data_IF_516740749837
#
_entry.id   IF_516740749837
#
_cell.length_a   1.000
_cell.length_b   1.000
_cell.length_c   1.000
_cell.angle_alpha   90.00
_cell.angle_beta   90.00
_cell.angle_gamma   90.00
#
_symmetry.space_group_name_H-M   'P 1'
#
loop_
_entity.id
_entity.type
_entity.pdbx_description
1 polymer ?
#
# COMPACT_ATOMS: atom_id res chain seq x y z
N UNK A 1 -17.17 -15.00 16.86
CA UNK A 1 -16.94 -13.58 17.01
C UNK A 1 -15.83 -13.35 16.26
N UNK A 2 -15.64 -12.57 15.83
CA UNK A 2 -14.33 -11.97 15.19
C UNK A 2 -13.52 -11.76 16.93
N UNK A 3 -12.63 -12.43 16.90
CA UNK A 3 -11.55 -12.28 17.92
C UNK A 3 -10.20 -12.09 17.45
N UNK A 4 -9.59 -11.05 17.91
CA UNK A 4 -8.63 -9.78 17.80
C UNK A 4 -7.10 -10.81 18.85
N UNK A 5 -6.57 -11.80 18.11
CA UNK A 5 -5.75 -12.45 19.38
C UNK A 5 -4.35 -12.10 18.75
N UNK A 6 -3.49 -12.49 19.84
CA UNK A 6 -1.81 -12.05 18.72
C UNK A 6 -1.40 -13.50 17.88
N UNK A 7 -2.19 -14.45 17.73
CA UNK A 7 -1.96 -15.56 16.27
C UNK A 7 -2.69 -15.12 15.20
N UNK A 8 -3.58 -13.92 15.45
CA UNK A 8 -4.01 -13.44 14.27
C UNK A 8 -3.18 -12.46 13.91
N UNK A 9 -2.87 -11.40 14.82
CA UNK A 9 -2.02 -10.11 14.93
C UNK A 9 -0.62 -10.57 13.99
N UNK A 10 0.24 -11.49 14.46
CA UNK A 10 0.97 -12.46 13.96
C UNK A 10 1.07 -12.68 12.47
N UNK A 11 -0.23 -13.69 12.13
CA UNK A 11 -0.66 -13.76 10.45
C UNK A 11 -0.57 -12.50 9.64
N UNK A 12 -1.28 -11.37 10.20
CA UNK A 12 -1.78 -10.74 9.65
C UNK A 12 -0.14 -9.36 8.99
N UNK A 13 0.56 -9.66 10.10
CA UNK A 13 1.87 -8.92 10.30
C UNK A 13 2.96 -9.44 9.26
N UNK A 14 2.47 -11.17 9.23
CA UNK A 14 3.43 -11.83 8.26
C UNK A 14 3.05 -11.86 6.80
N UNK A 15 1.86 -11.66 6.66
CA UNK A 15 1.06 -11.24 5.53
C UNK A 15 1.47 -9.53 4.87
N UNK A 16 1.62 -9.00 5.74
CA UNK A 16 1.82 -7.30 5.72
C UNK A 16 3.21 -7.38 4.85
N UNK A 17 3.98 -7.99 5.70
CA UNK A 17 5.73 -7.77 5.33
C UNK A 17 6.17 -8.64 3.92
N UNK A 18 5.25 -9.95 3.84
CA UNK A 18 5.11 -10.59 2.26
C UNK A 18 4.45 -9.64 1.36
N UNK A 19 3.54 -8.91 1.53
CA UNK A 19 3.27 -7.83 0.80
C UNK A 19 3.92 -7.20 0.50
N UNK A 20 4.91 -6.11 1.12
CA UNK A 20 5.21 -4.75 1.28
C UNK A 20 6.45 -6.01 0.26
N UNK A 21 7.02 -6.85 0.48
CA UNK A 21 7.99 -7.29 -0.50
C UNK A 21 7.88 -7.44 -1.91
N UNK A 22 6.48 -7.53 -1.87
CA UNK A 22 5.80 -7.59 -3.65
C UNK A 22 5.65 -6.65 -3.79
N UNK A 23 5.44 -5.08 -3.42
CA UNK A 23 5.19 -4.20 -3.53
C UNK A 23 6.83 -3.24 -3.80
N UNK A 24 7.82 -3.71 -3.17
CA UNK A 24 9.13 -3.25 -3.57
C UNK A 24 9.80 -3.71 -4.47
N UNK A 25 9.46 -5.23 -5.09
CA UNK A 25 9.78 -5.44 -6.29
C UNK A 25 8.73 -5.23 -7.19
N UNK A 26 7.85 -4.18 -7.32
CA UNK A 26 7.20 -3.88 -8.37
C UNK A 26 7.56 -2.53 -8.92
N UNK A 27 8.28 -2.00 -7.67
CA UNK A 27 9.28 -0.91 -7.98
C UNK A 27 9.26 -0.36 -9.55
N UNK A 28 10.14 -1.45 -9.38
CA UNK A 28 11.04 -1.20 -11.16
C UNK A 28 10.15 -1.15 -12.47
N UNK A 29 8.54 -1.99 -12.08
CA UNK A 29 7.97 -1.60 -13.12
C UNK A 29 7.17 -0.11 -13.77
N UNK A 30 6.74 0.49 -12.19
CA UNK A 30 6.51 2.20 -12.92
C UNK A 30 8.21 2.42 -13.47
N UNK A 31 9.10 2.66 -13.31
CA UNK A 31 10.54 2.93 -13.87
C UNK A 31 10.48 2.17 -15.45
N UNK A 32 10.41 0.99 -15.88
CA UNK A 32 10.48 0.57 -16.88
C UNK A 32 8.79 1.28 -18.00
N UNK A 33 7.98 1.53 -17.10
CA UNK A 33 6.63 1.93 -17.88
C UNK A 33 6.85 3.32 -18.51
N UNK A 34 7.54 4.19 -17.07
CA UNK A 34 7.76 5.83 -17.07
C UNK A 34 8.69 5.88 -18.22
N UNK A 35 9.74 5.28 -18.72
CA UNK A 35 10.32 5.53 -20.23
C UNK A 35 9.85 5.83 -21.06
N UNK A 36 8.92 5.34 -21.56
CA UNK A 36 8.23 4.95 -22.87
C UNK A 36 6.93 6.21 -23.01
N UNK A 37 6.58 7.10 -23.73
CA UNK A 37 5.59 8.21 -24.26
C UNK A 37 4.16 7.62 -24.38
N UNK A 38 4.54 6.51 -24.77
CA UNK A 38 3.07 5.66 -24.72
C UNK A 38 2.12 4.89 -23.34
N UNK A 39 3.64 4.71 -22.55
CA UNK A 39 3.14 4.07 -21.47
C UNK A 39 2.65 4.81 -20.17
N UNK A 40 3.14 6.23 -20.37
CA UNK A 40 3.33 7.14 -19.56
C UNK A 40 1.96 7.33 -18.52
N UNK A 41 0.93 7.08 -18.68
CA UNK A 41 -0.73 7.12 -18.48
C UNK A 41 -0.47 5.75 -17.60
N UNK A 42 -0.09 4.28 -17.81
CA UNK A 42 0.03 3.48 -16.96
C UNK A 42 1.25 3.48 -15.85
N UNK A 43 2.05 4.02 -16.40
CA UNK A 43 2.97 4.34 -14.91
C UNK A 43 2.67 5.01 -14.27
N UNK A 44 1.67 6.12 -14.22
CA UNK A 44 1.17 7.04 -13.36
C UNK A 44 0.07 5.93 -12.17
N UNK A 45 -0.82 5.26 -12.99
CA UNK A 45 -1.59 3.80 -12.62
C UNK A 45 -0.97 3.41 -11.50
N UNK A 46 -0.35 2.81 -11.89
CA UNK A 46 1.10 1.69 -11.10
C UNK A 46 0.92 2.54 -10.08
N UNK A 47 1.96 3.61 -9.99
CA UNK A 47 2.18 4.68 -9.25
C UNK A 47 1.24 4.93 -8.05
N UNK A 48 0.11 5.36 -8.72
CA UNK A 48 -1.34 4.81 -7.75
C UNK A 48 -1.56 4.25 -6.98
N UNK A 49 -1.27 2.85 -7.36
CA UNK A 49 -1.28 1.86 -6.91
C UNK A 49 -0.77 1.15 -5.83
N UNK A 50 1.04 1.72 -6.56
CA UNK A 50 1.91 1.48 -5.29
C UNK A 50 1.63 2.35 -4.03
N UNK A 51 1.01 3.49 -4.17
CA UNK A 51 1.13 4.70 -3.25
C UNK A 51 -0.20 4.45 -2.03
N UNK A 52 -0.94 3.89 -3.07
CA UNK A 52 -2.03 3.14 -2.24
C UNK A 52 -2.17 2.27 -1.44
N UNK A 53 -1.65 0.97 -2.06
CA UNK A 53 -1.56 -0.08 -1.38
C UNK A 53 -0.39 -0.02 -0.03
N UNK A 54 0.51 0.12 -0.64
CA UNK A 54 1.76 0.40 0.80
C UNK A 54 1.02 1.86 1.85
N UNK A 55 0.39 2.54 1.54
CA UNK A 55 -0.22 3.69 2.73
C UNK A 55 -1.10 2.49 3.50
N UNK A 56 -2.04 1.66 3.03
CA UNK A 56 -2.70 0.95 3.76
C UNK A 56 -1.79 -0.65 4.47
N UNK A 57 -0.40 -0.54 3.76
CA UNK A 57 0.08 -1.66 4.51
C UNK A 57 0.58 -0.81 5.86
N UNK A 58 0.94 1.29 5.77
CA UNK A 58 1.39 1.53 7.08
C UNK A 58 0.54 1.25 8.07
N UNK A 59 -1.03 1.85 7.53
CA UNK A 59 -1.88 2.06 8.19
C UNK A 59 -1.86 0.50 9.02
N UNK A 60 -1.96 -0.64 8.75
CA UNK A 60 -2.13 -1.93 9.46
C UNK A 60 -1.14 -1.79 10.29
N UNK A 61 -0.03 -1.05 10.48
CA UNK A 61 0.62 -1.06 10.76
C UNK A 61 0.82 -0.45 11.83
N UNK A 62 0.06 0.92 11.93
CA UNK A 62 -0.56 1.45 13.08
C UNK A 62 -1.07 1.31 13.92
N UNK A 63 -2.39 0.04 13.97
CA UNK A 63 -2.84 -0.13 14.17
C UNK A 63 -2.78 -1.48 15.28
N UNK A 64 -1.31 -1.50 14.99
CA UNK A 64 -0.83 -2.81 15.91
C UNK A 64 -1.47 -3.87 15.00
N UNK A 65 -1.77 -4.22 13.74
CA UNK A 65 -2.41 -5.71 12.86
C UNK A 65 -3.76 -5.98 13.20
N UNK A 66 -4.51 -4.78 14.09
CA UNK A 66 -5.75 -5.18 14.36
C UNK A 66 -7.07 -4.79 13.47
N UNK A 67 -6.77 -5.49 12.64
CA UNK A 67 -7.94 -5.32 11.18
C UNK A 67 -8.90 -5.79 11.55
N UNK A 68 -9.46 -6.51 12.51
CA UNK A 68 -10.63 -7.18 12.68
C UNK A 68 -11.69 -6.20 13.66
N UNK A 69 -10.92 -5.25 14.28
CA UNK A 69 -12.08 -4.29 15.18
C UNK A 69 -11.20 -3.07 14.59
N UNK A 70 -9.99 -2.56 13.59
CA UNK A 70 -10.01 -1.38 13.41
C UNK A 70 -10.11 -1.56 12.06
N UNK A 71 -10.91 -1.04 10.82
CA UNK A 71 -10.86 -1.05 9.41
C UNK A 71 -9.42 0.42 9.11
N UNK A 72 -8.27 -0.59 8.61
CA UNK A 72 -7.36 0.48 8.06
C UNK A 72 -8.09 1.59 6.66
N UNK A 73 -7.91 2.59 6.25
CA UNK A 73 -8.98 3.61 5.46
C UNK A 73 -7.83 4.45 5.25
N UNK A 74 -7.39 4.96 3.77
CA UNK A 74 -6.89 6.29 3.16
C UNK A 74 -7.85 6.91 3.64
N UNK A 75 -7.01 7.96 4.25
CA UNK A 75 -8.05 9.44 4.70
C UNK A 75 -8.02 10.33 3.76
N UNK A 76 -8.61 11.58 4.07
CA UNK A 76 -8.36 12.73 3.42
C UNK A 76 -6.95 13.67 2.95
N UNK A 77 -6.24 13.29 4.31
CA UNK A 77 -4.91 13.62 4.22
C UNK A 77 -4.30 12.96 3.34
N UNK A 78 -4.53 11.40 3.16
CA UNK A 78 -3.47 10.38 2.64
C UNK A 78 -3.55 10.53 1.54
N UNK A 79 -5.18 10.53 0.91
CA UNK A 79 -5.41 10.70 -0.36
C UNK A 79 -4.72 12.10 -1.34
N UNK A 80 -4.63 13.43 0.11
CA UNK A 80 -3.68 14.43 -0.68
C UNK A 80 -2.13 14.18 -1.00
N UNK A 81 -1.70 13.26 0.18
CA UNK A 81 -0.26 13.11 0.20
C UNK A 81 -0.46 12.00 -1.47
N UNK A 82 -0.98 10.78 -1.48
CA UNK A 82 -0.47 10.72 -2.32
C UNK A 82 -0.84 10.83 -3.91
N UNK A 83 -1.72 11.90 -4.23
CA UNK A 83 -2.02 12.40 -5.50
C UNK A 83 -0.49 13.83 -5.23
N UNK A 84 -0.06 14.23 -4.56
CA UNK A 84 1.11 15.23 -4.54
C UNK A 84 2.31 14.58 -5.44
N UNK A 85 2.66 13.33 -4.24
CA UNK A 85 3.67 12.05 -4.56
C UNK A 85 3.33 11.64 -6.09
N UNK A 86 1.79 11.68 -6.61
CA UNK A 86 1.50 10.95 -7.94
C UNK A 86 2.05 12.43 -8.69
N UNK A 87 2.61 13.00 -8.75
CA UNK A 87 2.78 14.80 -10.05
C UNK A 87 3.96 14.46 -9.91
N UNK A 88 4.90 14.04 -9.12
CA UNK A 88 6.21 14.13 -9.31
C UNK A 88 6.77 12.94 -10.29
#
# INVERSE_FOLDING_TARGET
MKQDNSNFRELIKFETERTWKIFEKGKKLIELTAANNKTKKLSKELKLTWLGGTTILKKIQEIDYNVLVQRPKISGFDKLKIFLSSRF
#
